data_IF_924727891180
#
_entry.id   IF_924727891180
#
_cell.length_a   1.000
_cell.length_b   1.000
_cell.length_c   1.000
_cell.angle_alpha   90.00
_cell.angle_beta   90.00
_cell.angle_gamma   90.00
#
_symmetry.space_group_name_H-M   'P 1'
#
loop_
_entity.id
_entity.type
_entity.pdbx_description
1 polymer ?
#
# COMPACT_ATOMS: atom_id res chain seq x y z
N UNK A 1 -15.38 17.66 22.84
CA UNK A 1 -14.33 16.59 23.80
C UNK A 1 -13.02 16.08 23.47
N UNK A 2 -12.38 15.94 24.13
CA UNK A 2 -10.49 16.11 24.40
C UNK A 2 -10.10 14.61 24.07
N UNK A 3 -8.67 14.70 23.53
CA UNK A 3 -7.89 13.61 23.35
C UNK A 3 -7.56 12.51 24.46
N UNK A 4 -7.84 11.63 24.32
CA UNK A 4 -7.68 10.60 25.28
C UNK A 4 -6.35 10.20 26.03
N UNK A 5 -5.63 11.23 24.84
CA UNK A 5 -3.77 10.67 25.12
C UNK A 5 -3.28 11.68 25.87
N UNK A 6 -3.29 13.12 24.99
CA UNK A 6 -2.97 14.20 25.51
C UNK A 6 -3.48 15.64 25.93
N UNK A 7 -5.27 15.09 26.27
CA UNK A 7 -6.09 16.00 26.94
C UNK A 7 -6.69 17.78 26.02
N UNK A 8 -5.55 17.50 24.60
CA UNK A 8 -6.25 18.62 24.06
C UNK A 8 -7.19 17.77 23.17
N UNK A 9 -7.80 19.29 22.20
CA UNK A 9 -9.19 19.37 21.32
C UNK A 9 -8.94 17.82 20.62
N UNK A 10 -9.53 17.18 20.32
CA UNK A 10 -10.29 15.86 19.66
C UNK A 10 -10.59 16.36 18.18
N UNK A 11 -10.06 16.07 17.23
CA UNK A 11 -10.52 15.64 15.75
C UNK A 11 -11.12 14.48 14.92
N UNK A 12 -10.95 13.39 16.35
CA UNK A 12 -11.17 12.19 15.82
C UNK A 12 -12.20 11.29 17.07
N UNK A 13 -13.01 11.18 16.45
CA UNK A 13 -13.51 9.36 17.65
C UNK A 13 -13.76 8.09 17.20
N UNK A 14 -13.59 7.41 17.99
CA UNK A 14 -13.47 5.77 17.96
C UNK A 14 -14.36 5.51 18.91
N UNK A 15 -15.39 5.16 18.43
CA UNK A 15 -16.70 4.72 19.26
C UNK A 15 -15.99 3.27 19.95
N UNK A 16 -15.28 2.07 18.80
CA UNK A 16 -14.82 0.91 19.10
C UNK A 16 -13.86 0.54 19.92
N UNK A 17 -12.93 1.95 20.01
CA UNK A 17 -11.99 1.89 20.87
C UNK A 17 -12.10 2.73 22.39
N UNK A 18 -13.63 3.31 22.34
CA UNK A 18 -13.66 4.32 23.33
C UNK A 18 -12.85 5.43 23.81
N UNK A 19 -12.09 5.65 22.82
CA UNK A 19 -11.49 6.71 22.60
C UNK A 19 -11.20 7.57 21.78
N UNK A 20 -10.90 9.07 21.92
CA UNK A 20 -11.06 10.29 20.73
C UNK A 20 -9.56 10.73 20.64
N UNK A 21 -9.07 11.39 20.07
CA UNK A 21 -7.95 11.63 19.61
C UNK A 21 -7.70 13.00 18.47
N UNK A 22 -6.85 13.77 19.00
CA UNK A 22 -5.79 15.04 18.48
C UNK A 22 -5.14 14.45 16.83
N UNK A 23 -5.12 14.69 16.24
CA UNK A 23 -4.70 14.93 14.84
C UNK A 23 -3.06 14.00 14.98
N UNK A 24 -2.16 13.71 15.68
CA UNK A 24 -1.08 13.96 16.24
C UNK A 24 -0.80 12.26 16.99
N UNK A 25 -2.15 12.20 17.89
CA UNK A 25 -2.01 11.19 18.82
C UNK A 25 -3.07 10.25 18.28
N UNK A 26 -3.87 10.24 16.63
CA UNK A 26 -4.38 9.59 16.01
C UNK A 26 -3.37 9.05 15.27
N UNK A 27 -2.48 9.50 14.48
CA UNK A 27 -1.47 9.04 13.67
C UNK A 27 -0.49 7.86 14.44
N UNK A 28 -0.42 8.21 15.87
CA UNK A 28 0.32 7.46 17.12
C UNK A 28 -0.18 6.08 17.13
N UNK A 29 -1.72 6.61 17.31
CA UNK A 29 -2.00 5.07 17.28
C UNK A 29 -2.71 4.15 16.46
N UNK A 30 -2.33 4.87 14.94
CA UNK A 30 -2.68 3.78 13.83
C UNK A 30 -1.13 3.24 13.71
N UNK A 31 -0.12 3.95 14.26
CA UNK A 31 1.41 3.34 14.02
C UNK A 31 1.69 1.54 15.13
N UNK A 32 0.61 2.55 15.93
CA UNK A 32 0.98 1.56 17.21
C UNK A 32 0.03 -0.10 16.82
N UNK A 33 -1.14 0.33 16.09
CA UNK A 33 -2.32 -0.51 15.52
C UNK A 33 -0.93 -1.42 14.74
N UNK A 34 -0.52 -0.74 13.87
CA UNK A 34 -0.25 -1.69 12.64
C UNK A 34 1.07 -2.29 13.07
N UNK A 35 1.86 -1.99 14.03
CA UNK A 35 3.05 -2.87 15.05
C UNK A 35 2.69 -3.48 15.79
N UNK A 36 1.39 -3.96 15.88
CA UNK A 36 0.79 -4.58 17.16
C UNK A 36 0.35 -5.52 15.91
N UNK A 37 -0.16 -5.65 15.33
CA UNK A 37 -0.52 -6.69 14.33
C UNK A 37 0.33 -7.65 13.93
N UNK A 38 1.48 -6.42 13.23
CA UNK A 38 2.92 -7.74 13.03
C UNK A 38 3.08 -8.32 13.46
N UNK A 39 2.89 -7.94 14.88
CA UNK A 39 3.56 -9.24 15.80
C UNK A 39 2.97 -9.89 16.51
N UNK A 40 1.63 -10.22 16.39
CA UNK A 40 0.17 -10.52 17.23
C UNK A 40 0.11 -11.59 16.02
N UNK A 41 0.26 -11.07 14.75
CA UNK A 41 -0.15 -11.82 13.51
C UNK A 41 1.52 -12.95 12.94
N UNK A 42 2.18 -12.60 13.27
CA UNK A 42 3.66 -12.99 12.94
C UNK A 42 3.71 -12.81 11.47
N UNK A 43 3.42 -11.79 11.23
CA UNK A 43 3.86 -11.65 9.66
C UNK A 43 5.20 -11.38 9.46
N UNK A 44 6.14 -10.92 9.84
CA UNK A 44 7.27 -10.53 8.98
C UNK A 44 8.26 -9.75 10.25
N UNK A 45 9.44 -10.43 10.16
CA UNK A 45 10.80 -9.72 10.90
C UNK A 45 10.97 -8.35 10.59
N UNK A 46 11.95 -7.64 11.39
CA UNK A 46 12.88 -6.68 10.92
C UNK A 46 13.95 -6.78 9.50
N UNK A 47 14.37 -8.22 9.49
CA UNK A 47 15.51 -8.24 8.86
C UNK A 47 14.69 -8.76 7.02
N UNK A 48 13.47 -8.67 7.67
CA UNK A 48 12.71 -9.19 6.43
C UNK A 48 12.47 -8.24 5.08
N UNK A 49 12.86 -8.35 4.12
CA UNK A 49 12.60 -7.11 2.86
C UNK A 49 11.24 -7.22 2.24
N UNK A 50 10.44 -6.62 2.69
CA UNK A 50 8.71 -5.93 2.64
C UNK A 50 8.57 -5.58 1.08
N UNK A 51 7.57 -6.18 0.20
CA UNK A 51 6.50 -5.74 -1.04
C UNK A 51 5.76 -4.90 -0.76
N UNK A 52 5.64 -4.03 -0.79
CA UNK A 52 4.33 -3.33 0.16
C UNK A 52 3.24 -3.23 -1.90
N UNK A 53 2.17 -3.71 -1.94
CA UNK A 53 1.49 -3.42 -2.76
C UNK A 53 0.72 -2.01 -3.00
N UNK A 54 0.79 -1.39 -3.98
CA UNK A 54 0.44 0.51 -3.63
C UNK A 54 -0.45 0.45 -4.74
N UNK A 55 -1.48 0.83 -4.76
CA UNK A 55 -2.70 1.39 -5.57
C UNK A 55 -2.90 3.13 -5.68
N UNK A 56 -2.03 3.87 -5.58
CA UNK A 56 -2.72 5.03 -5.20
C UNK A 56 -3.64 5.54 -4.47
N UNK A 57 -4.31 4.55 -3.80
CA UNK A 57 -4.65 4.71 -2.54
C UNK A 57 -4.50 5.26 -1.65
N UNK A 58 -5.16 6.09 -0.57
CA UNK A 58 -4.54 6.56 0.56
C UNK A 58 -3.97 5.67 1.83
N UNK A 59 -4.79 4.45 1.59
CA UNK A 59 -4.54 2.85 2.57
C UNK A 59 -2.95 2.42 2.47
N UNK A 60 -3.04 2.33 1.32
CA UNK A 60 -1.53 1.56 0.77
C UNK A 60 -0.74 2.24 0.82
N UNK A 61 -0.55 3.86 0.73
CA UNK A 61 0.65 4.62 0.73
C UNK A 61 0.90 5.01 2.08
N UNK A 62 -0.36 4.84 2.74
CA UNK A 62 -0.29 5.25 4.70
C UNK A 62 0.41 3.74 5.02
N UNK A 63 0.09 2.83 5.09
CA UNK A 63 0.48 1.93 5.26
C UNK A 63 2.13 1.61 5.15
N UNK A 64 2.16 2.16 3.68
CA UNK A 64 4.07 1.97 3.01
C UNK A 64 4.57 2.98 3.91
N UNK A 65 4.39 4.31 4.20
CA UNK A 65 4.76 4.92 5.34
C UNK A 65 4.85 4.61 6.52
N UNK A 66 4.12 3.89 7.07
CA UNK A 66 3.98 3.48 8.52
C UNK A 66 4.78 2.13 8.49
N UNK A 67 5.06 1.59 7.92
CA UNK A 67 6.04 0.84 7.82
C UNK A 67 7.61 0.85 7.87
N UNK A 68 7.99 2.14 6.91
CA UNK A 68 9.08 3.02 6.59
C UNK A 68 9.79 2.93 7.92
N UNK A 69 8.41 4.36 8.42
CA UNK A 69 8.71 5.03 9.69
C UNK A 69 8.44 3.78 11.40
N UNK A 70 8.27 2.40 10.83
CA UNK A 70 8.33 1.70 12.06
C UNK A 70 10.10 1.05 11.68
N UNK A 71 10.84 1.47 11.41
CA UNK A 71 12.36 0.92 10.57
C UNK A 71 12.19 -0.31 9.91
N UNK A 72 11.04 -0.77 8.91
CA UNK A 72 10.99 -1.82 8.08
C UNK A 72 11.69 -1.25 6.60
N UNK A 73 12.29 -2.39 6.54
CA UNK A 73 13.12 -2.24 4.53
C UNK A 73 11.69 -2.63 3.88
N UNK A 74 11.16 -1.62 3.41
CA UNK A 74 10.19 -1.63 2.61
C UNK A 74 9.97 -1.22 1.31
N UNK A 75 9.90 -2.04 0.22
CA UNK A 75 9.62 -1.59 -1.20
C UNK A 75 8.10 -1.30 -1.93
N UNK A 76 7.62 -0.38 -2.66
CA UNK A 76 6.56 -0.47 -2.73
C UNK A 76 6.85 -0.99 -4.61
N UNK A 77 5.23 -1.84 -4.67
CA UNK A 77 4.92 -2.52 -6.10
C UNK A 77 3.49 -1.76 -6.26
N UNK A 78 3.99 -1.04 -7.47
CA UNK A 78 2.67 -0.76 -8.35
C UNK A 78 2.36 -1.64 -9.71
N UNK A 79 0.97 -1.78 -9.80
CA UNK A 79 0.96 -2.66 -11.31
C UNK A 79 0.35 -1.64 -12.24
N UNK A 80 0.40 -0.87 -13.11
CA UNK A 80 -0.15 -0.11 -14.37
C UNK A 80 -1.10 -1.28 -15.32
N UNK A 81 -2.55 -0.75 -14.52
CA UNK A 81 -3.53 -1.71 -15.32
C UNK A 81 -4.11 -1.54 -16.31
N UNK A 82 -3.58 -0.45 -17.43
CA UNK A 82 -3.39 0.37 -18.95
C UNK A 82 -5.30 0.43 -19.00
N UNK A 83 -6.02 1.29 -17.67
CA UNK A 83 -7.07 1.21 -17.37
C UNK A 83 -7.13 3.28 -17.81
N UNK A 84 -6.67 3.96 -18.90
CA UNK A 84 -6.07 5.09 -19.26
C UNK A 84 -6.50 5.89 -18.02
N UNK A 85 -7.17 6.91 -18.02
CA UNK A 85 -6.87 8.31 -17.12
C UNK A 85 -6.80 7.75 -15.43
N UNK A 86 -7.45 6.70 -15.39
CA UNK A 86 -7.52 5.81 -13.84
C UNK A 86 -5.97 5.15 -13.36
N UNK A 87 -5.40 5.18 -14.26
CA UNK A 87 -4.00 4.05 -14.18
C UNK A 87 -3.10 5.70 -14.22
N UNK A 88 -3.33 6.47 -14.90
CA UNK A 88 -2.29 7.82 -15.12
C UNK A 88 -2.45 8.59 -13.54
N UNK A 89 -3.39 8.71 -12.97
CA UNK A 89 -3.79 9.62 -12.36
C UNK A 89 -3.32 9.02 -11.09
N UNK A 90 -3.42 7.70 -10.69
CA UNK A 90 -2.89 6.63 -9.67
C UNK A 90 -1.15 6.38 -9.81
N UNK A 91 -0.78 6.51 -10.87
CA UNK A 91 0.81 6.28 -11.17
C UNK A 91 1.34 7.39 -10.55
N UNK A 92 0.90 8.90 -11.04
CA UNK A 92 1.77 10.09 -10.67
C UNK A 92 1.57 10.26 -9.02
N UNK A 93 0.23 9.70 -8.48
CA UNK A 93 0.17 9.48 -7.09
C UNK A 93 0.84 8.86 -6.35
N UNK A 94 1.49 7.35 -6.60
CA UNK A 94 2.59 6.73 -6.52
C UNK A 94 3.86 6.82 -6.68
N UNK A 95 4.26 7.92 -7.69
CA UNK A 95 5.36 8.28 -7.98
C UNK A 95 5.79 9.33 -6.72
N UNK A 96 5.05 10.01 -7.11
CA UNK A 96 5.24 11.47 -5.98
C UNK A 96 5.17 10.95 -4.81
N UNK A 97 4.78 9.99 -4.03
CA UNK A 97 4.84 9.72 -2.95
C UNK A 97 6.18 8.70 -2.84
N UNK A 98 6.46 7.94 -3.72
CA UNK A 98 7.84 7.37 -3.86
C UNK A 98 8.63 8.03 -3.78
N UNK A 99 8.97 9.44 -4.47
CA UNK A 99 10.07 10.55 -4.27
C UNK A 99 10.04 11.18 -2.99
N UNK A 100 8.90 11.72 -2.35
CA UNK A 100 9.19 11.51 -0.73
C UNK A 100 9.64 10.91 0.47
N UNK A 101 9.18 9.73 -0.20
CA UNK A 101 9.74 8.69 0.84
C UNK A 101 10.94 7.79 0.57
N UNK A 102 11.35 7.34 -0.77
CA UNK A 102 12.68 6.95 -1.20
C UNK A 102 13.46 7.78 -0.68
N UNK A 103 13.70 9.16 -0.95
CA UNK A 103 14.96 9.94 -0.70
C UNK A 103 14.91 9.90 0.67
N UNK A 104 14.24 10.10 2.10
CA UNK A 104 14.13 9.82 3.26
C UNK A 104 14.34 8.60 3.63
N UNK A 105 14.13 7.46 3.09
CA UNK A 105 14.08 5.61 3.91
C UNK A 105 14.77 4.79 2.90
N UNK A 106 15.52 4.95 2.06
CA UNK A 106 16.09 4.78 0.91
C UNK A 106 15.13 3.45 0.20
N UNK A 107 13.97 3.84 0.45
CA UNK A 107 12.94 2.67 -0.38
C UNK A 107 13.24 2.95 -1.86
N UNK A 108 12.55 1.73 -2.22
CA UNK A 108 12.86 1.83 -4.04
C UNK A 108 11.25 1.83 -4.16
N UNK A 109 10.52 2.29 -5.44
CA UNK A 109 9.12 1.69 -6.10
C UNK A 109 9.33 0.91 -7.44
N UNK A 110 9.02 -0.15 -7.21
CA UNK A 110 9.01 -1.17 -8.45
C UNK A 110 7.33 -0.57 -9.37
N UNK A 111 7.89 -0.64 -10.69
CA UNK A 111 6.47 0.15 -11.60
C UNK A 111 6.25 -1.75 -12.54
N UNK A 112 5.76 -2.07 -12.77
CA UNK A 112 4.83 -3.20 -13.78
C UNK A 112 3.79 -2.88 -14.24
N UNK A 113 3.75 -3.28 -16.08
CA UNK A 113 2.93 -2.13 -16.43
C UNK A 113 2.02 -3.93 -17.23
N UNK A 114 0.93 -3.91 -16.95
CA UNK A 114 -0.03 -5.13 -17.67
C UNK A 114 0.38 -5.34 -19.42
N UNK A 115 0.01 -4.03 -19.96
CA UNK A 115 0.26 -3.95 -20.86
C UNK A 115 1.66 -4.23 -21.73
N UNK A 116 2.40 -4.28 -20.99
CA UNK A 116 3.47 -4.62 -21.68
C UNK A 116 4.32 -5.78 -21.41
N UNK A 117 3.41 -6.67 -20.48
CA UNK A 117 3.89 -7.64 -20.32
C UNK A 117 3.00 -8.73 -20.71
N UNK A 118 1.55 -8.48 -21.29
CA UNK A 118 0.90 -9.15 -21.55
C UNK A 118 0.24 -8.98 -23.27
N UNK A 119 0.72 -7.65 -23.66
CA UNK A 119 0.25 -7.05 -25.06
C UNK A 119 -1.08 -6.47 -24.86
N UNK A 120 -1.58 -6.66 -23.92
CA UNK A 120 -3.12 -5.38 -23.66
C UNK A 120 -3.20 -5.43 -22.45
N UNK A 121 -3.90 -3.92 -22.25
CA UNK A 121 -4.65 -4.06 -20.76
C UNK A 121 -5.37 -4.55 -20.31
N UNK A 122 -6.02 -4.52 -19.16
CA UNK A 122 -7.71 -5.39 -18.24
C UNK A 122 -8.32 -5.46 -18.98
N UNK A 123 -9.13 -4.58 -19.85
CA UNK A 123 -10.22 -4.36 -20.38
C UNK A 123 -10.00 -5.08 -21.86
N UNK A 124 -9.01 -5.05 -22.58
CA UNK A 124 -9.00 -5.97 -23.72
C UNK A 124 -8.85 -7.46 -23.35
N UNK A 125 -7.51 -7.74 -22.04
CA UNK A 125 -8.01 -9.03 -21.76
C UNK A 125 -8.79 -10.09 -21.54
N UNK A 126 -9.73 -9.07 -20.72
CA UNK A 126 -10.99 -9.22 -20.15
C UNK A 126 -11.76 -9.96 -21.16
N UNK A 127 -11.94 -9.24 -22.45
CA UNK A 127 -12.33 -9.12 -23.34
C UNK A 127 -12.10 -10.53 -24.17
N UNK A 128 -10.73 -10.39 -24.63
CA UNK A 128 -10.23 -11.60 -24.79
C UNK A 128 -10.73 -13.03 -24.41
N UNK A 129 -10.67 -13.14 -22.91
CA UNK A 129 -11.17 -14.38 -21.99
C UNK A 129 -12.45 -14.58 -21.85
N UNK A 130 -13.00 -13.43 -22.49
CA UNK A 130 -14.37 -13.78 -21.75
C UNK A 130 -14.88 -14.09 -20.60
N UNK A 131 -14.15 -13.05 -19.68
CA UNK A 131 -14.19 -13.09 -18.20
C UNK A 131 -14.54 -11.19 -17.82
N UNK A 132 -15.28 -11.76 -16.82
CA UNK A 132 -15.59 -9.81 -16.13
C UNK A 132 -14.08 -9.62 -15.46
N UNK A 133 -14.66 -8.16 -16.28
CA UNK A 133 -13.11 -7.26 -15.83
C UNK A 133 -12.31 -7.21 -14.34
N UNK A 134 -13.74 -7.37 -13.35
CA UNK A 134 -12.91 -7.52 -12.09
C UNK A 134 -12.10 -8.44 -11.74
N UNK A 135 -13.05 -9.61 -12.09
CA UNK A 135 -12.21 -10.84 -11.77
C UNK A 135 -10.82 -11.02 -13.05
N UNK A 136 -10.43 -10.62 -13.97
CA UNK A 136 -9.48 -10.62 -14.53
C UNK A 136 -8.53 -9.59 -13.93
N UNK A 137 -8.97 -8.33 -13.25
CA UNK A 137 -7.65 -7.35 -12.68
C UNK A 137 -6.98 -8.44 -11.45
N UNK A 138 -8.22 -8.77 -10.80
CA UNK A 138 -7.72 -9.41 -9.56
C UNK A 138 -6.85 -10.73 -9.96
N UNK A 139 -6.53 -11.66 -10.55
CA UNK A 139 -6.06 -12.78 -11.09
C UNK A 139 -4.86 -12.43 -11.44
N UNK A 140 -4.66 -11.20 -12.53
CA UNK A 140 -3.61 -10.68 -12.90
C UNK A 140 -2.85 -9.90 -11.96
N UNK A 141 -3.73 -9.06 -11.15
CA UNK A 141 -2.52 -8.26 -9.79
C UNK A 141 -1.90 -9.33 -8.90
N UNK A 142 -2.62 -10.26 -8.57
CA UNK A 142 -2.24 -11.70 -8.00
C UNK A 142 -0.93 -12.43 -8.34
N UNK A 143 -1.25 -12.58 -9.78
CA UNK A 143 0.06 -13.00 -10.35
C UNK A 143 1.29 -12.49 -10.22
N UNK A 144 1.14 -10.81 -10.83
CA UNK A 144 2.20 -9.95 -10.42
C UNK A 144 2.69 -9.86 -9.54
N UNK A 145 2.21 -9.59 -7.95
CA UNK A 145 2.59 -9.56 -6.94
C UNK A 145 3.19 -10.92 -6.68
N UNK A 146 2.93 -11.96 -6.90
CA UNK A 146 4.10 -13.39 -6.78
C UNK A 146 5.02 -13.42 -7.42
N UNK A 147 5.05 -13.34 -8.91
CA UNK A 147 6.23 -12.90 -9.47
C UNK A 147 7.09 -12.41 -9.19
N UNK A 148 6.68 -11.10 -8.64
CA UNK A 148 7.68 -10.28 -8.17
C UNK A 148 8.41 -10.34 -6.84
N UNK A 149 7.38 -11.04 -5.93
CA UNK A 149 7.91 -10.88 -5.09
C UNK A 149 8.82 -12.37 -4.93
N UNK A 150 8.58 -13.60 -5.88
CA UNK A 150 9.44 -14.08 -5.95
C UNK A 150 11.04 -14.34 -6.44
N UNK A 151 11.34 -13.26 -7.48
CA UNK A 151 11.90 -12.96 -8.08
C UNK A 151 12.79 -11.96 -6.85
N UNK A 152 12.35 -11.40 -5.94
CA UNK A 152 12.92 -10.12 -5.32
C UNK A 152 13.58 -11.04 -4.29
N UNK A 153 12.64 -12.24 -3.43
CA UNK A 153 13.15 -12.69 -2.35
C UNK A 153 12.60 -12.21 -1.21
N UNK A 154 11.34 -11.40 -1.14
CA UNK A 154 10.41 -10.47 -0.41
C UNK A 154 9.49 -11.42 0.22
N UNK A 155 8.77 -10.93 1.10
CA UNK A 155 7.69 -10.67 1.73
C UNK A 155 6.57 -10.11 1.20
#
# INVERSE_FOLDING_TARGET
MNCTKCKTKAVIDLPRHNAAFCKGCFTGFVHDQVARAIKSEWMFGKEERILVAVSGGKDSLALWNILLKLGYGADGLYVDLGIGVYSEQSHAKVTKFAEAVATSHGATLHLHTVEQEAGAGIKELAQLIHRPTCSTCGTIKRYQFNRVADRKSVV
#
